data_IF_299576917066
#
_entry.id   IF_299576917066
#
_cell.length_a   1.000
_cell.length_b   1.000
_cell.length_c   1.000
_cell.angle_alpha   90.00
_cell.angle_beta   90.00
_cell.angle_gamma   90.00
#
_symmetry.space_group_name_H-M   'P 1'
#
loop_
_entity.id
_entity.type
_entity.pdbx_description
1 polymer ?
#
# COMPACT_ATOMS: atom_id res chain seq x y z
N UNK A 1 -6.13 16.95 8.14
CA UNK A 1 -5.71 16.97 9.59
C UNK A 1 -4.37 17.07 9.29
N UNK A 2 -3.54 16.83 8.36
CA UNK A 2 -1.88 16.64 8.31
C UNK A 2 -0.94 15.87 7.62
N UNK A 3 -0.03 15.57 7.28
CA UNK A 3 0.63 15.20 6.93
C UNK A 3 2.07 15.30 8.17
N UNK A 4 2.34 13.82 8.36
CA UNK A 4 3.28 13.48 9.25
C UNK A 4 4.40 12.20 8.74
N UNK A 5 5.15 11.99 9.09
CA UNK A 5 6.37 11.13 8.55
C UNK A 5 6.40 10.08 9.92
N UNK A 6 6.18 8.87 9.13
CA UNK A 6 6.30 7.33 10.27
C UNK A 6 7.60 6.79 9.92
N UNK A 7 8.76 6.80 9.10
CA UNK A 7 9.50 6.35 8.37
C UNK A 7 9.65 5.34 7.96
N UNK A 8 8.46 5.04 7.28
CA UNK A 8 7.94 3.74 6.59
C UNK A 8 7.80 2.75 7.72
N UNK A 9 7.43 2.93 8.80
CA UNK A 9 7.52 1.88 10.17
C UNK A 9 5.91 1.84 10.82
N UNK A 10 5.81 0.39 10.41
CA UNK A 10 4.24 -0.06 11.10
C UNK A 10 3.62 0.84 12.35
N UNK A 11 5.19 0.51 13.34
CA UNK A 11 4.81 0.88 15.17
C UNK A 11 4.60 2.42 15.24
N UNK A 12 5.49 3.34 14.17
CA UNK A 12 5.26 4.70 14.03
C UNK A 12 3.62 5.29 13.46
N UNK A 13 3.77 4.70 12.56
CA UNK A 13 2.02 4.99 11.89
C UNK A 13 1.04 3.97 12.60
N UNK A 14 1.01 3.24 13.31
CA UNK A 14 0.49 2.76 14.53
C UNK A 14 0.32 4.54 16.01
N UNK A 15 1.27 4.54 16.21
CA UNK A 15 1.18 5.31 17.56
C UNK A 15 1.05 7.30 17.02
N UNK A 16 1.38 7.62 15.57
CA UNK A 16 0.61 8.86 15.25
C UNK A 16 -0.71 8.39 14.72
N UNK A 17 -1.10 7.45 14.23
CA UNK A 17 -2.32 7.29 14.19
C UNK A 17 -3.46 7.39 15.46
N UNK A 18 -3.06 6.47 16.71
CA UNK A 18 -3.60 6.86 18.10
C UNK A 18 -3.68 8.43 17.98
N UNK A 19 -2.23 9.44 18.15
CA UNK A 19 -3.02 10.68 18.33
C UNK A 19 -3.86 11.89 17.87
N UNK A 20 -3.64 10.96 16.63
CA UNK A 20 -4.95 11.51 15.59
C UNK A 20 -6.00 11.37 16.36
N UNK A 21 -6.10 9.92 16.39
CA UNK A 21 -7.76 9.73 16.99
C UNK A 21 -8.30 10.37 18.23
N UNK A 22 -7.19 10.56 18.91
CA UNK A 22 -7.40 11.30 20.30
C UNK A 22 -7.56 12.67 19.68
N UNK A 23 -6.85 13.32 18.93
CA UNK A 23 -7.08 14.73 18.93
C UNK A 23 -7.82 15.11 17.71
N UNK A 24 -8.41 14.73 16.95
CA UNK A 24 -9.58 14.60 16.03
C UNK A 24 -10.61 13.71 15.91
N UNK A 25 -11.60 13.75 16.95
CA UNK A 25 -12.64 13.05 16.96
C UNK A 25 -13.61 12.59 15.74
N UNK A 26 -13.35 13.34 14.79
CA UNK A 26 -14.04 13.44 13.35
C UNK A 26 -13.36 12.78 12.32
N UNK A 27 -11.90 12.07 12.67
CA UNK A 27 -11.16 11.48 11.36
C UNK A 27 -12.14 10.75 11.00
N UNK A 28 -11.80 10.55 9.36
CA UNK A 28 -12.82 9.64 8.65
C UNK A 28 -11.55 8.67 7.67
N UNK A 29 -10.05 8.95 7.68
CA UNK A 29 -9.32 8.56 6.51
C UNK A 29 -7.92 8.82 6.82
N UNK A 30 -7.25 7.78 6.65
CA UNK A 30 -5.85 7.70 7.03
C UNK A 30 -5.36 7.07 5.10
N UNK A 31 -4.60 8.16 4.69
CA UNK A 31 -3.83 7.67 3.89
C UNK A 31 -1.77 7.28 3.91
N UNK A 32 -1.72 6.03 4.21
CA UNK A 32 -0.33 5.67 3.71
C UNK A 32 0.44 5.51 2.90
N UNK A 33 1.56 5.71 2.52
CA UNK A 33 2.64 5.87 1.58
C UNK A 33 2.93 4.39 1.31
N UNK A 34 2.68 3.70 2.49
CA UNK A 34 3.12 2.02 2.21
C UNK A 34 1.80 1.21 3.32
N UNK A 35 2.32 -0.43 2.53
CA UNK A 35 1.30 -0.99 3.66
C UNK A 35 1.46 -1.36 4.72
N UNK A 36 2.87 -1.27 5.28
CA UNK A 36 3.54 -1.73 6.71
C UNK A 36 2.81 -0.65 7.56
N UNK A 37 2.81 0.87 7.39
CA UNK A 37 2.27 1.72 7.91
C UNK A 37 0.40 1.50 7.83
N UNK A 38 0.26 1.37 6.89
CA UNK A 38 -1.29 1.30 6.64
C UNK A 38 -1.99 -0.05 7.78
N UNK A 39 -0.99 -0.94 7.85
CA UNK A 39 -1.60 -2.37 9.04
C UNK A 39 -1.23 -1.70 10.32
N UNK A 40 -0.08 -0.85 10.55
CA UNK A 40 -0.49 0.36 11.84
C UNK A 40 -1.19 1.41 12.60
N UNK A 41 -1.64 2.04 10.84
CA UNK A 41 -2.95 2.71 11.03
C UNK A 41 -4.15 1.88 11.73
N UNK A 42 -4.24 0.67 10.83
CA UNK A 42 -5.79 -0.21 11.19
C UNK A 42 -5.18 -0.97 12.61
N UNK A 43 -4.14 -1.12 13.07
CA UNK A 43 -4.09 -2.02 14.37
C UNK A 43 -4.59 -0.54 15.27
N UNK A 44 -3.70 0.46 15.08
CA UNK A 44 -4.45 1.76 16.00
C UNK A 44 -6.26 2.19 16.21
N UNK A 45 -6.65 2.07 14.87
CA UNK A 45 -8.16 2.51 14.73
C UNK A 45 -8.92 1.35 15.09
N UNK A 46 -8.64 -0.14 15.35
CA UNK A 46 -9.05 -1.30 15.83
C UNK A 46 -9.08 -1.39 17.48
N UNK A 47 -7.91 -0.47 17.95
CA UNK A 47 -7.72 -0.55 19.25
C UNK A 47 -8.61 0.30 20.03
N UNK A 48 -9.02 1.27 19.30
CA UNK A 48 -9.58 2.90 19.74
C UNK A 48 -11.11 2.29 19.19
N UNK A 49 -11.47 1.33 18.43
CA UNK A 49 -12.88 1.21 17.76
C UNK A 49 -13.48 2.01 17.11
N UNK A 50 -12.62 2.44 15.66
CA UNK A 50 -13.12 3.62 15.12
C UNK A 50 -13.09 3.10 13.98
N UNK A 51 -13.89 3.29 12.84
CA UNK A 51 -13.69 2.78 11.87
C UNK A 51 -13.36 4.01 10.71
N UNK A 52 -11.87 3.52 10.45
CA UNK A 52 -11.66 4.63 9.49
C UNK A 52 -11.90 3.68 8.21
N UNK A 53 -11.43 5.05 6.73
CA UNK A 53 -10.99 4.26 5.45
C UNK A 53 -9.54 4.62 5.28
N UNK A 54 -9.02 3.22 5.32
CA UNK A 54 -7.51 3.15 5.49
C UNK A 54 -6.83 2.44 4.12
N UNK A 55 -6.18 3.24 3.14
CA UNK A 55 -5.52 2.86 2.21
C UNK A 55 -3.97 2.91 2.50
N UNK A 56 -3.27 1.79 1.47
CA UNK A 56 -1.79 1.77 1.51
C UNK A 56 -1.44 1.54 0.17
N UNK A 57 -0.25 1.45 0.28
CA UNK A 57 0.83 0.98 -1.13
C UNK A 57 1.95 -0.12 -0.76
N UNK A 58 1.86 -0.88 -2.27
CA UNK A 58 2.69 -2.28 -2.13
C UNK A 58 2.18 -3.24 -2.10
N UNK A 59 0.94 -3.81 -1.89
CA UNK A 59 0.16 -4.66 -2.27
C UNK A 59 0.73 -6.23 -1.37
N UNK A 60 1.21 -5.84 -0.24
CA UNK A 60 1.96 -7.16 0.97
C UNK A 60 0.53 -7.91 0.96
N UNK A 61 0.91 -8.98 1.38
CA UNK A 61 0.16 -10.36 1.30
C UNK A 61 -1.07 -9.96 2.75
N UNK A 62 -0.45 -9.53 4.05
CA UNK A 62 -1.10 -9.10 4.84
C UNK A 62 -2.09 -8.07 5.52
N UNK A 63 -1.61 -6.92 4.18
CA UNK A 63 -2.53 -5.91 3.83
C UNK A 63 -3.71 -6.30 2.60
N UNK A 64 -3.04 -7.46 1.37
CA UNK A 64 -4.05 -7.85 0.86
C UNK A 64 -5.37 -8.83 1.71
N UNK A 65 -4.62 -9.57 2.75
CA UNK A 65 -5.90 -10.40 3.48
C UNK A 65 -6.84 -9.47 4.03
N UNK A 66 -6.01 -8.05 4.44
CA UNK A 66 -7.16 -7.78 5.39
C UNK A 66 -7.50 -6.32 4.75
N UNK A 67 -7.61 -6.26 2.89
CA UNK A 67 -8.51 -5.54 2.48
C UNK A 67 -9.41 -6.88 2.12
N UNK A 68 -9.22 -8.39 1.95
CA UNK A 68 -9.81 -9.10 1.75
C UNK A 68 -10.81 -9.36 2.82
N UNK A 69 -10.83 -9.49 3.52
CA UNK A 69 -11.52 -9.28 5.49
C UNK A 69 -12.51 -8.04 5.63
N UNK A 70 -12.47 -7.15 4.71
CA UNK A 70 -12.73 -5.64 4.93
C UNK A 70 -12.52 -5.09 5.68
N UNK A 71 -11.14 -5.02 6.33
CA UNK A 71 -10.96 -4.11 7.35
C UNK A 71 -9.91 -3.35 7.25
N UNK A 72 -9.25 -3.23 6.02
CA UNK A 72 -8.19 -2.51 5.27
C UNK A 72 -9.02 -1.84 3.77
N UNK A 73 -9.30 -0.68 3.46
CA UNK A 73 -10.38 -0.28 2.39
C UNK A 73 -9.48 -0.71 1.09
N UNK A 74 -8.43 -0.38 0.98
CA UNK A 74 -7.44 -1.14 -0.35
C UNK A 74 -6.19 -0.69 0.33
N UNK A 75 -5.37 -1.26 -1.26
CA UNK A 75 -4.02 -0.90 -1.17
C UNK A 75 -3.62 -0.78 -2.70
N UNK A 76 -2.52 -0.44 -3.14
CA UNK A 76 -2.09 0.69 -4.09
C UNK A 76 -0.89 -0.63 -4.39
N UNK A 77 -1.38 -1.72 -5.66
CA UNK A 77 0.17 -2.64 -6.00
C UNK A 77 0.88 -1.87 -7.00
N UNK A 78 2.04 -2.16 -6.08
CA UNK A 78 3.32 -1.75 -7.18
C UNK A 78 4.03 -3.27 -7.44
N UNK A 79 3.45 -3.13 -9.29
CA UNK A 79 3.89 -4.73 -9.45
C UNK A 79 5.35 -5.08 -9.61
N UNK A 80 5.92 -5.71 -8.35
CA UNK A 80 7.39 -5.74 -8.44
C UNK A 80 7.96 -6.87 -9.04
N UNK A 81 7.04 -7.59 -9.43
CA UNK A 81 7.14 -9.19 -10.65
C UNK A 81 7.63 -8.44 -12.16
N UNK A 82 6.20 -7.77 -12.25
CA UNK A 82 5.84 -7.08 -13.52
C UNK A 82 7.27 -5.69 -13.91
N UNK A 83 7.81 -5.07 -12.92
CA UNK A 83 8.88 -4.37 -13.15
C UNK A 83 9.95 -5.07 -13.21
N UNK A 84 10.27 -5.97 -12.54
CA UNK A 84 11.68 -7.02 -12.63
C UNK A 84 11.64 -7.37 -13.81
N UNK A 85 10.08 -8.26 -14.51
CA UNK A 85 10.02 -8.68 -15.62
C UNK A 85 11.19 -7.75 -16.93
N UNK A 86 10.25 -6.60 -16.24
CA UNK A 86 10.42 -5.57 -17.90
C UNK A 86 12.16 -4.98 -17.75
N UNK A 87 12.91 -4.99 -16.38
CA UNK A 87 13.67 -4.85 -16.60
C UNK A 87 15.37 -5.99 -17.33
N UNK A 88 14.75 -6.97 -16.79
CA UNK A 88 15.40 -8.30 -17.48
C UNK A 88 15.01 -8.09 -18.76
N UNK A 89 14.16 -7.79 -19.38
CA UNK A 89 13.78 -7.60 -20.93
C UNK A 89 14.63 -6.70 -21.20
N UNK A 90 14.56 -5.64 -21.01
CA UNK A 90 14.77 -4.53 -21.57
C UNK A 90 17.13 -4.67 -21.29
N UNK A 91 17.18 -5.21 -20.12
CA UNK A 91 18.76 -5.24 -20.35
C UNK A 91 19.25 -6.20 -21.57
N UNK A 92 18.83 -7.72 -21.61
CA UNK A 92 18.56 -8.85 -22.63
C UNK A 92 18.83 -7.82 -24.06
N UNK A 93 17.52 -7.21 -23.56
CA UNK A 93 17.66 -6.30 -25.67
C UNK A 93 18.84 -5.70 -25.75
N UNK A 94 19.30 -4.86 -24.70
CA UNK A 94 20.31 -3.64 -24.66
C UNK A 94 21.69 -4.64 -24.70
N UNK A 95 21.90 -5.85 -24.41
CA UNK A 95 23.30 -6.68 -24.30
C UNK A 95 23.44 -7.26 -25.51
N UNK A 96 22.20 -7.19 -26.27
CA UNK A 96 22.26 -8.09 -27.79
C UNK A 96 22.36 -7.21 -28.46
N UNK A 97 22.60 -5.41 -28.29
CA UNK A 97 22.71 -4.09 -28.98
C UNK A 97 21.01 -4.04 -29.96
N UNK A 98 20.16 -4.45 -29.26
CA UNK A 98 18.64 -3.64 -29.86
C UNK A 98 18.58 -2.34 -29.09
N UNK A 99 17.49 -1.93 -30.21
CA UNK A 99 17.56 -0.72 -29.59
C UNK A 99 16.16 -0.47 -28.41
N UNK A 100 15.68 0.17 -27.88
CA UNK A 100 15.30 0.49 -26.87
C UNK A 100 14.61 0.96 -26.38
N UNK A 101 13.06 1.56 -26.04
CA UNK A 101 12.95 2.26 -25.65
C UNK A 101 13.26 3.32 -24.52
N UNK A 102 12.77 4.71 -24.14
CA UNK A 102 13.75 5.63 -23.29
C UNK A 102 12.95 5.25 -21.89
N UNK A 103 11.63 4.53 -22.19
CA UNK A 103 10.81 4.11 -20.84
C UNK A 103 10.10 3.43 -20.68
N UNK A 104 9.79 2.72 -19.87
CA UNK A 104 8.62 1.44 -20.15
C UNK A 104 7.92 1.48 -18.53
N UNK A 105 6.37 1.80 -18.63
CA UNK A 105 5.47 2.21 -17.69
C UNK A 105 5.36 0.81 -17.47
N UNK A 106 5.33 0.47 -15.89
CA UNK A 106 4.53 -0.73 -15.05
C UNK A 106 3.50 -0.45 -14.32
N UNK A 107 2.05 -0.10 -14.48
CA UNK A 107 0.90 0.67 -13.90
C UNK A 107 0.93 0.05 -12.46
N UNK A 108 1.10 0.92 -11.90
CA UNK A 108 0.08 0.47 -10.44
C UNK A 108 -1.48 0.01 -10.31
N UNK A 109 -1.72 -0.75 -9.92
CA UNK A 109 -2.99 -0.98 -9.59
C UNK A 109 -3.65 -0.90 -8.64
N UNK A 110 -5.24 -0.67 -7.99
CA UNK A 110 -5.81 -0.43 -7.02
C UNK A 110 -6.60 -1.63 -6.69
N UNK A 111 -6.20 -1.88 -5.60
CA UNK A 111 -6.58 -3.32 -5.03
C UNK A 111 -7.83 -3.04 -4.01
N UNK A 112 -9.08 -3.67 -4.12
CA UNK A 112 -10.50 -3.14 -3.09
C UNK A 112 -10.88 -4.75 -3.28
N UNK A 113 -11.28 -4.80 -2.07
CA UNK A 113 -12.68 -6.07 -1.96
C UNK A 113 -13.38 -6.27 -3.07
N UNK A 114 -13.48 -6.02 -4.27
CA UNK A 114 -14.12 -6.40 -5.41
C UNK A 114 -13.09 -7.36 -6.50
N UNK A 115 -11.94 -6.97 -5.99
CA UNK A 115 -10.69 -7.67 -7.36
C UNK A 115 -9.45 -8.36 -6.51
N UNK A 116 -9.61 -8.72 -5.15
CA UNK A 116 -7.92 -9.04 -4.31
C UNK A 116 -8.04 -10.23 -3.95
N UNK A 117 -9.22 -11.48 -4.66
CA UNK A 117 -8.77 -12.52 -4.44
C UNK A 117 -8.02 -12.86 -6.22
N UNK A 118 -7.36 -11.57 -6.89
CA UNK A 118 -6.80 -12.15 -7.76
C UNK A 118 -5.27 -12.03 -7.87
N UNK A 119 -5.00 -11.23 -6.75
CA UNK A 119 -4.05 -10.92 -6.28
C UNK A 119 -3.44 -11.64 -4.69
N UNK A 120 -4.21 -13.07 -4.10
CA UNK A 120 -3.94 -13.84 -3.23
C UNK A 120 -4.02 -15.18 -3.54
N UNK A 121 -2.60 -15.73 -3.13
CA UNK A 121 -1.94 -17.00 -3.79
C UNK A 121 -2.70 -18.05 -2.97
#
# INVERSE_FOLDING_TARGET
>A
VGTLSASWQRDKAMSTTEDWIGKYPDLKAVICENDDMSMGALQAAEAEGKDLVIIGVDGISDALQAVKDGRLSASVLQDADGQASAVIDVAVKVGVGEEVESRYNVPFQLITADNVDDYLE
#
